data_IF_148045715120
#
_entry.id   IF_148045715120
#
_cell.length_a   1.000
_cell.length_b   1.000
_cell.length_c   1.000
_cell.angle_alpha   90.00
_cell.angle_beta   90.00
_cell.angle_gamma   90.00
#
_symmetry.space_group_name_H-M   'P 1'
#
loop_
_entity.id
_entity.type
_entity.pdbx_description
1 polymer ?
#
# COMPACT_ATOMS: atom_id res chain seq x y z
N UNK A 1 77.91 1.86 -0.07
CA UNK A 1 78.32 3.14 -0.51
C UNK A 1 77.23 4.25 -0.26
N UNK A 2 77.43 4.35 1.24
CA UNK A 2 77.04 5.95 1.54
C UNK A 2 76.00 6.50 1.32
N UNK A 3 75.32 6.71 2.88
CA UNK A 3 74.91 7.84 3.24
C UNK A 3 74.52 9.48 2.73
N UNK A 4 73.66 9.74 2.86
CA UNK A 4 73.50 11.55 3.84
C UNK A 4 72.30 11.30 4.35
N UNK A 5 71.81 11.48 5.46
CA UNK A 5 70.83 12.50 6.16
C UNK A 5 71.06 13.35 5.80
N UNK A 6 70.13 14.31 6.03
CA UNK A 6 69.61 15.70 6.64
C UNK A 6 68.23 16.44 6.91
N UNK A 7 68.09 16.31 7.71
CA UNK A 7 67.31 17.06 9.00
C UNK A 7 66.75 17.97 7.97
N UNK A 8 65.56 18.20 8.66
CA UNK A 8 65.21 20.08 9.53
C UNK A 8 63.69 20.26 8.70
N UNK A 9 62.59 20.43 8.97
CA UNK A 9 62.21 21.96 9.72
C UNK A 9 61.21 21.58 10.39
N UNK A 10 60.91 21.76 11.75
CA UNK A 10 59.53 21.64 12.29
C UNK A 10 58.86 22.63 12.45
N UNK A 11 57.82 22.82 11.53
CA UNK A 11 56.69 24.31 12.05
C UNK A 11 55.34 23.69 12.03
N UNK A 12 55.36 24.33 13.29
CA UNK A 12 54.31 23.62 14.32
C UNK A 12 52.73 24.90 13.12
N UNK A 13 52.12 24.06 13.24
CA UNK A 13 50.94 24.10 12.87
C UNK A 13 49.77 24.29 14.01
N UNK A 14 49.51 25.34 14.32
CA UNK A 14 48.10 25.54 15.53
C UNK A 14 47.09 24.61 15.24
N UNK A 15 46.68 23.76 15.93
CA UNK A 15 45.00 23.47 15.60
C UNK A 15 44.34 24.21 16.46
N UNK A 16 43.57 25.29 15.45
CA UNK A 16 42.38 25.95 15.80
C UNK A 16 41.01 24.98 16.11
N UNK A 17 41.14 24.28 16.97
CA UNK A 17 39.77 24.02 17.46
C UNK A 17 38.78 24.84 16.96
N UNK A 18 38.17 24.64 15.43
CA UNK A 18 36.70 25.38 15.56
C UNK A 18 35.42 24.14 16.27
N UNK A 19 35.11 24.66 17.35
CA UNK A 19 33.99 23.80 17.92
C UNK A 19 33.19 24.50 17.39
N UNK A 20 32.27 24.26 15.93
CA UNK A 20 31.19 24.22 15.44
C UNK A 20 29.85 23.41 16.33
N UNK A 21 29.44 24.21 17.12
CA UNK A 21 28.06 23.74 17.81
C UNK A 21 27.28 23.35 16.35
N UNK A 22 27.01 21.82 15.86
CA UNK A 22 26.07 21.96 14.65
C UNK A 22 24.63 21.89 15.66
N UNK A 23 23.95 22.63 15.85
CA UNK A 23 22.95 22.55 16.04
C UNK A 23 21.98 21.74 15.33
N UNK A 24 21.67 21.12 15.86
CA UNK A 24 21.35 19.51 14.70
C UNK A 24 19.46 19.91 15.30
N UNK A 25 18.95 20.69 14.08
CA UNK A 25 17.41 20.64 14.08
C UNK A 25 17.19 19.30 14.94
N UNK A 26 16.32 19.83 15.95
CA UNK A 26 15.48 18.45 16.99
C UNK A 26 14.14 18.76 16.34
N UNK A 27 14.29 17.72 15.48
CA UNK A 27 13.24 17.38 13.92
C UNK A 27 12.23 16.65 15.33
N UNK A 28 11.27 17.49 16.04
CA UNK A 28 9.92 17.28 16.94
C UNK A 28 9.80 15.49 16.25
N UNK A 29 9.69 14.72 17.20
CA UNK A 29 9.24 13.01 16.77
C UNK A 29 7.90 13.72 16.19
N UNK A 30 7.40 13.22 15.02
CA UNK A 30 5.91 13.44 14.28
C UNK A 30 5.72 11.64 15.21
N UNK A 31 4.63 12.00 15.86
CA UNK A 31 3.99 11.01 16.66
C UNK A 31 2.99 10.88 15.40
N UNK A 32 3.47 9.11 14.81
CA UNK A 32 2.49 8.67 14.43
C UNK A 32 1.99 7.63 14.34
N UNK A 33 0.49 8.11 14.87
CA UNK A 33 -0.45 7.21 15.62
C UNK A 33 -0.90 6.31 13.95
N UNK A 34 -0.18 4.91 14.36
CA UNK A 34 -0.43 3.89 13.46
C UNK A 34 -1.71 3.07 14.29
N UNK A 35 -3.08 3.24 13.83
CA UNK A 35 -4.00 2.67 14.65
C UNK A 35 -3.84 1.92 13.56
N UNK A 36 -4.93 0.32 13.81
CA UNK A 36 -4.32 -0.53 13.64
C UNK A 36 -5.54 -0.60 11.89
N UNK A 37 -4.20 -0.66 10.83
CA UNK A 37 -4.67 -0.03 9.51
C UNK A 37 -5.09 1.18 9.27
N UNK A 38 -4.60 2.31 9.94
CA UNK A 38 -4.91 3.61 9.80
C UNK A 38 -3.64 4.57 9.88
N UNK A 39 -3.76 5.37 8.90
CA UNK A 39 -2.74 6.47 8.84
C UNK A 39 -3.05 7.85 8.78
N UNK A 40 -2.65 8.62 9.96
CA UNK A 40 -2.99 10.17 10.61
C UNK A 40 -1.94 10.93 9.76
N UNK A 41 -2.21 11.79 8.36
CA UNK A 41 -1.04 12.27 8.05
C UNK A 41 -1.78 14.39 8.55
N UNK A 42 -0.22 14.67 8.64
CA UNK A 42 -0.72 16.78 8.91
C UNK A 42 -0.02 17.14 7.76
N UNK A 43 -0.91 17.56 6.95
CA UNK A 43 -0.62 18.61 6.01
C UNK A 43 -1.06 19.96 6.11
N UNK A 44 -0.35 20.53 6.40
CA UNK A 44 -0.71 22.20 6.03
C UNK A 44 -1.65 22.59 7.06
N UNK A 45 -1.46 22.25 8.31
CA UNK A 45 -1.81 22.24 9.55
C UNK A 45 -3.30 22.08 9.42
N UNK A 46 -3.53 20.75 8.50
CA UNK A 46 -4.70 20.31 8.48
C UNK A 46 -5.02 18.79 8.95
N UNK A 47 -5.29 18.29 9.97
CA UNK A 47 -4.97 16.70 10.00
C UNK A 47 -5.83 15.96 9.13
N UNK A 48 -5.60 15.75 7.86
CA UNK A 48 -6.07 14.80 7.26
C UNK A 48 -6.22 13.13 7.49
N UNK A 49 -7.64 12.89 7.90
CA UNK A 49 -7.49 11.34 8.72
C UNK A 49 -7.70 10.67 7.31
N UNK A 50 -6.43 9.67 7.19
CA UNK A 50 -6.50 8.51 5.69
C UNK A 50 -6.37 7.59 6.69
N UNK A 51 -7.31 6.91 6.08
CA UNK A 51 -7.30 5.19 6.54
C UNK A 51 -7.33 4.12 4.96
N UNK A 52 -6.47 3.67 5.47
CA UNK A 52 -5.92 2.87 4.90
C UNK A 52 -6.01 1.06 5.36
N UNK A 53 -6.49 0.29 4.93
CA UNK A 53 -6.87 -0.99 4.94
C UNK A 53 -6.23 -2.15 3.70
N UNK A 54 -5.71 -3.40 4.35
CA UNK A 54 -5.19 -4.27 3.23
C UNK A 54 -5.16 -5.64 3.98
N UNK A 55 -6.17 -6.18 2.76
CA UNK A 55 -6.21 -8.17 3.32
C UNK A 55 -6.37 -8.92 2.55
N UNK A 56 -6.10 -10.11 2.29
CA UNK A 56 -6.21 -11.39 1.59
C UNK A 56 -8.10 -11.39 1.44
N UNK A 57 -8.55 -11.84 -0.16
CA UNK A 57 -9.73 -12.33 -0.54
C UNK A 57 -9.52 -13.72 0.29
N UNK A 58 -11.37 -14.00 0.08
CA UNK A 58 -11.37 -15.74 -0.43
C UNK A 58 -10.37 -16.19 -1.34
N UNK A 59 -9.66 -17.58 -1.27
CA UNK A 59 -9.45 -18.11 -1.64
C UNK A 59 -9.48 -19.49 -1.34
N UNK A 60 -8.78 -20.53 -2.75
CA UNK A 60 -8.80 -21.68 -2.21
C UNK A 60 -7.35 -22.11 -1.67
N UNK A 61 -7.30 -23.60 -0.70
CA UNK A 61 -6.48 -23.53 0.00
C UNK A 61 -4.93 -24.01 -0.65
N UNK A 62 -3.90 -23.81 -0.72
CA UNK A 62 -2.70 -23.81 -1.60
C UNK A 62 -2.47 -22.58 -2.38
N UNK A 63 -3.08 -21.52 -2.63
CA UNK A 63 -3.17 -20.69 -3.80
C UNK A 63 -2.85 -19.55 -2.57
N UNK A 64 -1.88 -18.52 -3.01
CA UNK A 64 -1.30 -16.80 -2.63
C UNK A 64 -2.70 -16.26 -2.92
N UNK A 65 -3.46 -15.64 -1.74
CA UNK A 65 -4.66 -14.89 -2.24
C UNK A 65 -4.53 -13.92 -2.76
N UNK A 66 -5.27 -13.21 -3.69
CA UNK A 66 -5.04 -11.83 -3.87
C UNK A 66 -5.24 -11.15 -2.69
N UNK A 67 -4.81 -9.77 -2.67
CA UNK A 67 -5.07 -8.98 -1.72
C UNK A 67 -5.69 -7.66 -1.95
N UNK A 68 -6.70 -6.68 -1.03
CA UNK A 68 -7.39 -5.96 -1.87
C UNK A 68 -6.94 -5.09 -0.55
N UNK A 69 -6.80 -3.58 -0.97
CA UNK A 69 -5.98 -2.49 -0.36
C UNK A 69 -7.38 -1.51 -0.32
N UNK A 70 -7.78 -0.61 0.55
CA UNK A 70 -8.74 0.22 0.00
C UNK A 70 -8.01 1.63 0.93
N UNK A 71 -7.84 2.87 0.48
CA UNK A 71 -7.60 4.16 0.74
C UNK A 71 -8.47 5.21 0.87
N UNK A 72 -9.10 5.49 2.05
CA UNK A 72 -9.90 6.45 2.25
C UNK A 72 -9.47 7.62 2.91
N UNK A 73 -10.01 8.59 2.43
CA UNK A 73 -9.67 10.04 3.21
C UNK A 73 -11.78 10.36 3.70
N UNK A 74 -11.29 10.57 4.76
CA UNK A 74 -12.54 11.17 5.32
C UNK A 74 -12.99 12.77 4.93
N UNK A 75 -14.15 12.96 3.88
CA UNK A 75 -14.17 14.01 3.17
C UNK A 75 -13.93 13.88 1.57
N UNK A 76 -13.93 12.91 1.35
CA UNK A 76 -13.18 12.93 -0.08
C UNK A 76 -14.42 11.75 -0.70
N UNK A 77 -15.01 12.26 -2.08
CA UNK A 77 -16.35 11.65 -2.29
C UNK A 77 -16.17 10.36 -3.11
N UNK A 78 -15.09 10.34 -3.35
CA UNK A 78 -14.44 8.93 -3.85
C UNK A 78 -12.79 8.31 -3.54
N UNK A 79 -12.97 7.02 -3.85
CA UNK A 79 -11.83 5.87 -2.59
C UNK A 79 -11.16 4.95 -3.57
N UNK A 80 -9.84 5.05 -3.57
CA UNK A 80 -8.89 4.37 -4.26
C UNK A 80 -9.06 2.99 -3.56
N UNK A 81 -8.96 1.63 -4.73
CA UNK A 81 -9.01 0.18 -4.24
C UNK A 81 -7.92 -0.26 -5.32
N UNK A 82 -6.77 -0.72 -4.32
CA UNK A 82 -5.78 -1.08 -5.16
C UNK A 82 -6.11 -2.82 -5.13
N UNK A 83 -6.16 -3.36 -6.20
CA UNK A 83 -6.18 -5.21 -6.04
C UNK A 83 -4.78 -5.57 -6.46
N UNK A 84 -4.18 -6.46 -5.59
CA UNK A 84 -2.81 -7.22 -5.82
C UNK A 84 -3.10 -8.41 -6.11
N UNK A 85 -2.69 -8.87 -7.02
CA UNK A 85 -2.75 -10.69 -7.94
C UNK A 85 -1.36 -11.27 -7.54
N UNK A 86 -1.25 -12.38 -7.58
CA UNK A 86 -0.19 -13.21 -7.38
C UNK A 86 0.32 -14.49 -8.44
N UNK A 87 0.80 -14.37 -9.05
CA UNK A 87 1.19 -15.54 -9.99
C UNK A 87 2.45 -15.76 -10.87
N UNK A 88 3.01 -16.45 -11.49
CA UNK A 88 3.98 -16.40 -12.10
C UNK A 88 3.93 -15.74 -13.37
N UNK A 89 3.25 -15.29 -13.66
CA UNK A 89 2.86 -14.67 -14.64
C UNK A 89 2.11 -13.09 -14.58
N UNK A 90 2.44 -12.33 -15.48
CA UNK A 90 2.10 -10.96 -15.35
C UNK A 90 0.84 -10.49 -16.09
N UNK A 91 -0.67 -10.07 -15.22
CA UNK A 91 -1.90 -10.02 -15.12
C UNK A 91 -1.79 -8.41 -15.41
N UNK A 92 -2.17 -8.11 -16.49
CA UNK A 92 -2.76 -7.01 -16.90
C UNK A 92 -4.27 -6.80 -16.53
N UNK A 93 -4.51 -5.67 -15.62
CA UNK A 93 -5.88 -5.62 -15.10
C UNK A 93 -6.23 -4.22 -16.02
N UNK A 94 -7.54 -4.68 -16.52
CA UNK A 94 -7.89 -3.65 -17.40
C UNK A 94 -9.19 -3.19 -16.44
N UNK A 95 -9.89 -3.81 -15.42
CA UNK A 95 -11.31 -3.62 -14.88
C UNK A 95 -10.97 -4.10 -13.36
N UNK A 96 -11.67 -3.65 -12.70
CA UNK A 96 -12.38 -4.31 -11.40
C UNK A 96 -13.84 -4.09 -11.25
N UNK A 97 -14.08 -4.92 -10.87
CA UNK A 97 -15.72 -5.35 -11.11
C UNK A 97 -16.18 -5.97 -9.74
N UNK A 98 -17.19 -4.98 -8.94
CA UNK A 98 -17.59 -6.06 -7.82
C UNK A 98 -18.98 -6.58 -7.73
N UNK A 99 -19.35 -7.76 -7.77
CA UNK A 99 -20.71 -8.12 -7.33
C UNK A 99 -20.93 -8.02 -5.92
N UNK A 100 -22.24 -7.15 -5.80
CA UNK A 100 -22.68 -6.88 -4.43
C UNK A 100 -23.89 -7.36 -4.45
N UNK A 101 -24.19 -8.84 -3.64
CA UNK A 101 -25.71 -8.97 -3.91
C UNK A 101 -26.44 -9.45 -4.83
N UNK A 102 -25.44 -9.81 -5.99
CA UNK A 102 -26.02 -10.09 -7.63
C UNK A 102 -25.85 -8.77 -8.30
N UNK A 103 -25.54 -7.15 -7.69
CA UNK A 103 -25.45 -6.16 -8.87
C UNK A 103 -24.01 -6.02 -9.09
N UNK A 104 -23.53 -5.56 -10.58
CA UNK A 104 -22.30 -5.64 -10.93
C UNK A 104 -22.04 -4.30 -10.88
N UNK A 105 -20.90 -3.91 -10.40
CA UNK A 105 -20.47 -2.32 -10.26
C UNK A 105 -18.79 -2.43 -11.14
N UNK A 106 -18.91 -2.32 -12.47
CA UNK A 106 -17.30 -2.02 -12.81
C UNK A 106 -17.04 -0.54 -13.09
N UNK A 107 -15.73 -0.82 -12.57
CA UNK A 107 -14.56 0.36 -12.93
C UNK A 107 -13.36 0.01 -13.73
N UNK A 108 -13.18 1.25 -14.62
CA UNK A 108 -12.15 0.96 -15.25
C UNK A 108 -10.47 0.80 -14.25
N UNK A 109 -9.50 0.22 -14.34
CA UNK A 109 -8.08 0.60 -13.73
C UNK A 109 -7.43 1.92 -13.94
N UNK A 110 -7.06 2.40 -13.10
CA UNK A 110 -5.96 3.58 -13.64
C UNK A 110 -4.83 3.49 -14.02
N UNK A 111 -4.64 3.96 -15.35
CA UNK A 111 -2.98 3.49 -15.72
C UNK A 111 -2.54 2.21 -16.13
N UNK A 112 -1.23 2.16 -16.58
CA UNK A 112 -1.11 0.64 -16.43
C UNK A 112 -0.65 -0.39 -15.24
N UNK A 113 -1.15 -1.32 -15.28
CA UNK A 113 -0.39 -2.60 -13.98
C UNK A 113 0.81 -2.50 -13.77
N UNK A 114 0.99 -2.33 -12.34
CA UNK A 114 2.25 -2.35 -11.88
C UNK A 114 2.76 -3.41 -11.40
N UNK A 115 3.88 -4.09 -11.59
CA UNK A 115 4.13 -5.60 -12.01
C UNK A 115 5.45 -5.24 -10.82
N UNK A 116 5.59 -6.01 -9.69
CA UNK A 116 6.39 -6.70 -9.04
C UNK A 116 7.03 -7.83 -8.56
N UNK A 117 8.22 -8.53 -8.95
CA UNK A 117 8.48 -10.07 -8.49
C UNK A 117 9.07 -9.94 -7.09
N UNK A 118 8.40 -10.78 -6.68
CA UNK A 118 8.48 -11.18 -4.57
C UNK A 118 10.49 -11.61 -4.57
N UNK A 119 10.41 -11.13 -4.15
CA UNK A 119 11.76 -11.74 -3.62
C UNK A 119 12.31 -13.19 -3.34
N UNK A 120 13.17 -14.23 -3.87
CA UNK A 120 13.63 -15.26 -3.62
C UNK A 120 12.51 -16.17 -4.59
N UNK A 121 11.51 -15.65 -4.96
CA UNK A 121 10.22 -16.21 -5.96
C UNK A 121 9.98 -16.23 -7.45
N UNK A 122 9.33 -17.04 -8.48
CA UNK A 122 8.84 -17.25 -9.71
C UNK A 122 7.64 -16.09 -9.59
N UNK A 123 7.00 -15.65 -8.13
CA UNK A 123 5.50 -15.26 -8.37
C UNK A 123 6.14 -13.67 -8.46
N UNK A 124 5.15 -13.12 -9.32
CA UNK A 124 5.31 -11.84 -9.83
C UNK A 124 3.58 -11.40 -9.00
N UNK A 125 4.22 -10.18 -7.87
CA UNK A 125 2.79 -9.04 -7.61
C UNK A 125 1.89 -8.34 -8.97
N UNK A 126 0.99 -9.10 -9.82
CA UNK A 126 0.54 -7.64 -10.54
C UNK A 126 -0.63 -6.90 -10.03
N UNK A 127 -0.49 -5.38 -9.97
CA UNK A 127 -1.29 -4.52 -9.02
C UNK A 127 -1.61 -3.74 -9.67
N UNK A 128 -3.38 -3.32 -9.43
CA UNK A 128 -4.19 -1.76 -10.05
C UNK A 128 -5.28 -1.35 -9.54
N UNK A 129 -5.07 0.07 -9.99
CA UNK A 129 -6.46 0.52 -8.64
C UNK A 129 -7.19 1.22 -9.41
N UNK A 130 -8.65 1.08 -8.47
CA UNK A 130 -9.81 1.82 -9.32
C UNK A 130 -9.87 3.13 -8.19
N UNK A 131 -10.80 3.98 -8.75
CA UNK A 131 -11.79 5.06 -7.62
C UNK A 131 -13.35 4.21 -8.23
N UNK A 132 -13.60 4.59 -6.84
CA UNK A 132 -15.14 4.03 -5.99
C UNK A 132 -15.95 4.93 -5.77
N UNK A 133 -17.06 5.15 -5.57
CA UNK A 133 -17.74 6.22 -4.89
C UNK A 133 -18.06 5.78 -3.58
N UNK A 134 -17.84 6.76 -2.70
CA UNK A 134 -18.36 6.36 -1.19
C UNK A 134 -19.55 5.19 -0.97
N UNK A 135 -20.85 5.75 -1.81
CA UNK A 135 -21.56 4.82 -2.12
C UNK A 135 -21.80 3.52 -2.14
N UNK A 136 -20.26 3.10 -2.49
CA UNK A 136 -20.21 1.39 -2.67
C UNK A 136 -19.47 0.90 -1.55
N UNK A 137 -18.82 1.80 -0.61
CA UNK A 137 -18.38 1.54 0.59
C UNK A 137 -19.19 1.14 1.53
N UNK A 138 -20.14 2.21 1.06
CA UNK A 138 -21.77 1.74 2.39
C UNK A 138 -22.03 0.64 1.68
N UNK A 139 -22.49 0.27 0.31
CA UNK A 139 -23.44 -1.37 0.17
C UNK A 139 -21.86 -2.09 0.42
N UNK A 140 -21.02 -1.94 0.65
CA UNK A 140 -19.84 -3.37 1.21
C UNK A 140 -20.23 -3.60 2.46
N UNK A 141 -20.61 -2.62 3.28
CA UNK A 141 -21.05 -3.05 4.93
C UNK A 141 -21.77 -3.68 4.96
N UNK A 142 -23.21 -3.44 4.43
CA UNK A 142 -24.33 -4.05 4.92
C UNK A 142 -24.90 -4.85 3.49
N UNK A 143 -23.89 -5.45 2.54
CA UNK A 143 -23.40 -6.73 2.00
C UNK A 143 -23.82 -8.19 2.61
N UNK A 144 -24.35 -8.90 1.59
CA UNK A 144 -24.47 -10.27 2.13
C UNK A 144 -23.25 -11.35 1.28
N UNK A 145 -23.08 -10.81 0.05
CA UNK A 145 -21.88 -11.03 -0.58
C UNK A 145 -21.32 -10.60 -1.24
N UNK A 146 -20.36 -10.31 -1.63
CA UNK A 146 -18.79 -9.35 -2.17
C UNK A 146 -18.46 -10.55 -3.11
N UNK A 147 -18.55 -10.49 -4.25
CA UNK A 147 -16.60 -11.17 -5.35
C UNK A 147 -16.34 -10.06 -5.84
N UNK A 148 -15.18 -9.98 -5.96
CA UNK A 148 -14.01 -9.01 -6.52
C UNK A 148 -13.71 -9.75 -7.56
N UNK A 149 -13.93 -9.25 -9.11
CA UNK A 149 -13.56 -9.93 -10.54
C UNK A 149 -12.24 -8.70 -11.16
N UNK A 150 -11.47 -9.66 -11.34
CA UNK A 150 -10.74 -8.97 -12.06
C UNK A 150 -10.78 -9.02 -13.80
N UNK A 151 -10.60 -7.94 -14.77
CA UNK A 151 -10.55 -8.18 -16.19
C UNK A 151 -8.96 -8.20 -15.86
N UNK A 152 -8.28 -9.39 -16.63
CA UNK A 152 -6.63 -9.54 -17.38
C UNK A 152 -6.94 -10.04 -18.47
N UNK A 153 -5.55 -10.07 -19.26
CA UNK A 153 -5.48 -10.06 -20.26
C UNK A 153 -4.93 -11.85 -20.42
N UNK A 154 -5.30 -12.72 -19.60
CA UNK A 154 -5.69 -13.92 -19.37
C UNK A 154 -7.07 -14.47 -18.99
N UNK A 155 -7.83 -13.55 -19.15
CA UNK A 155 -9.30 -13.46 -18.80
C UNK A 155 -10.11 -12.72 -17.58
N UNK A 156 -11.08 -13.36 -16.98
CA UNK A 156 -11.79 -13.12 -15.77
C UNK A 156 -11.29 -13.81 -14.74
N UNK A 157 -10.77 -13.45 -13.45
CA UNK A 157 -10.84 -14.16 -12.27
C UNK A 157 -11.11 -13.57 -10.99
N UNK A 158 -11.93 -14.27 -10.32
CA UNK A 158 -13.20 -14.02 -9.52
C UNK A 158 -12.35 -14.47 -8.33
N UNK A 159 -12.59 -13.63 -7.21
CA UNK A 159 -12.39 -13.75 -5.47
C UNK A 159 -13.72 -13.42 -5.12
N UNK A 160 -13.91 -13.82 -3.47
CA UNK A 160 -14.79 -13.32 -2.56
C UNK A 160 -13.80 -12.35 -1.56
N UNK A 161 -14.61 -10.91 -1.68
CA UNK A 161 -14.47 -10.29 -0.19
C UNK A 161 -15.53 -11.16 0.49
N UNK A 162 -16.98 -11.90 0.78
CA UNK A 162 -17.86 -11.86 1.86
C UNK A 162 -18.13 -13.19 0.53
N UNK A 163 -18.65 -14.43 1.43
CA UNK A 163 -19.74 -15.30 0.32
C UNK A 163 -20.10 -16.12 1.95
N UNK A 164 -21.63 -16.18 1.91
CA UNK A 164 -22.09 -16.99 2.59
C UNK A 164 -21.67 -17.04 4.16
N UNK A 165 -21.71 -16.02 4.75
CA UNK A 165 -21.28 -15.77 5.78
C UNK A 165 -19.83 -15.57 6.29
N UNK A 166 -18.95 -16.19 5.20
CA UNK A 166 -17.28 -16.03 5.16
C UNK A 166 -16.76 -14.86 4.91
N UNK A 167 -16.07 -14.36 6.08
CA UNK A 167 -15.90 -13.13 5.50
C UNK A 167 -14.11 -13.22 5.39
N UNK A 168 -13.31 -12.44 4.19
CA UNK A 168 -12.04 -12.75 3.74
C UNK A 168 -11.40 -11.39 5.18
N UNK A 169 -10.04 -11.51 5.18
CA UNK A 169 -9.42 -10.66 6.18
C UNK A 169 -9.51 -9.52 5.85
N UNK A 170 -9.96 -8.77 4.01
CA UNK A 170 -10.18 -7.97 3.50
C UNK A 170 -10.85 -6.80 4.13
N UNK A 171 -12.24 -7.95 4.16
CA UNK A 171 -13.63 -7.54 4.50
C UNK A 171 -13.57 -7.00 5.92
N UNK A 172 -12.81 -7.87 7.15
CA UNK A 172 -12.95 -7.70 8.49
C UNK A 172 -11.98 -6.48 8.75
N UNK A 173 -11.07 -6.32 8.12
CA UNK A 173 -10.44 -5.36 7.65
C UNK A 173 -11.03 -3.92 7.65
N UNK A 174 -11.66 -3.89 6.67
CA UNK A 174 -12.55 -2.38 6.29
C UNK A 174 -13.04 -2.50 7.49
N UNK A 175 -14.75 -3.60 7.52
CA UNK A 175 -15.73 -3.62 8.69
C UNK A 175 -14.99 -2.67 9.88
N UNK A 176 -13.72 -2.83 10.39
CA UNK A 176 -13.44 -2.20 11.60
C UNK A 176 -12.90 -0.54 11.07
N UNK A 177 -12.31 -0.43 10.20
CA UNK A 177 -11.90 1.20 10.30
C UNK A 177 -12.87 1.64 9.60
N UNK A 178 -13.84 1.35 8.67
CA UNK A 178 -15.14 1.97 8.34
C UNK A 178 -16.38 2.50 9.52
N UNK A 179 -16.31 1.68 10.58
CA UNK A 179 -17.22 2.07 11.76
C UNK A 179 -16.91 3.14 12.03
#
# INVERSE_FOLDING_TARGET
MEIRMKNYLVLGFALLLLTGCITVPKNKPETRTLKLNGVNTVENSKVIQRTITRGQLLCEAGQKCPELAIDWQKNKGEYALSLHSYDQQQLDMSEISFVIDGKVLSYPAIGQTNYRRLDNSNVIDSSNTVMIPDAVLKQFRDAKNIAVIMNTNQGEIAHYMLKNQKSSDAYRLFLRAYS
#
